data_IF_721575365736
#
_entry.id   IF_721575365736
#
_cell.length_a   1.000
_cell.length_b   1.000
_cell.length_c   1.000
_cell.angle_alpha   90.00
_cell.angle_beta   90.00
_cell.angle_gamma   90.00
#
_symmetry.space_group_name_H-M   'P 1'
#
loop_
_entity.id
_entity.type
_entity.pdbx_description
1 polymer ?
#
# COMPACT_ATOMS: atom_id res chain seq x y z
N UNK A 1 1.99 23.46 -41.17
CA UNK A 1 1.98 24.30 -39.98
C UNK A 1 1.13 25.74 -40.48
N UNK A 2 -0.36 25.89 -39.86
CA UNK A 2 -1.30 26.43 -39.80
C UNK A 2 -2.29 26.45 -38.98
N UNK A 3 -2.90 26.89 -38.20
CA UNK A 3 -3.79 26.99 -37.10
C UNK A 3 -4.79 28.29 -37.31
N UNK A 4 -6.64 27.88 -37.80
CA UNK A 4 -7.27 28.63 -37.62
C UNK A 4 -8.27 28.79 -36.24
N UNK A 5 -7.98 29.60 -35.45
CA UNK A 5 -8.83 31.03 -35.17
C UNK A 5 -9.49 30.36 -34.83
N UNK A 6 -10.08 30.53 -33.21
CA UNK A 6 -11.48 30.98 -32.85
C UNK A 6 -12.15 31.83 -33.82
N UNK A 7 -13.50 31.21 -33.53
CA UNK A 7 -14.66 31.82 -34.48
C UNK A 7 -15.65 31.29 -33.50
N UNK A 8 -16.11 32.13 -32.44
CA UNK A 8 -17.20 32.80 -31.76
C UNK A 8 -18.51 32.62 -32.61
N UNK A 9 -19.07 31.28 -32.43
CA UNK A 9 -20.40 31.18 -33.13
C UNK A 9 -21.61 30.97 -31.84
N UNK A 10 -21.92 32.04 -31.15
CA UNK A 10 -23.02 32.17 -29.72
C UNK A 10 -23.53 32.94 -31.12
N UNK A 11 -24.72 32.08 -31.95
CA UNK A 11 -25.86 32.69 -32.36
C UNK A 11 -26.83 31.41 -33.19
N UNK A 12 -27.07 30.27 -32.71
CA UNK A 12 -28.22 30.08 -33.14
C UNK A 12 -29.41 29.55 -32.21
N UNK A 13 -29.86 30.34 -31.11
CA UNK A 13 -31.03 29.80 -30.15
C UNK A 13 -32.48 28.97 -31.12
N UNK A 14 -32.02 27.81 -31.07
CA UNK A 14 -32.90 26.96 -31.37
C UNK A 14 -33.14 25.50 -31.12
N UNK A 15 -33.40 24.88 -30.25
CA UNK A 15 -33.12 23.94 -29.59
C UNK A 15 -33.29 23.59 -27.73
N UNK A 16 -33.94 24.03 -27.30
CA UNK A 16 -33.28 23.59 -25.70
C UNK A 16 -33.55 22.59 -24.81
N UNK A 17 -33.45 21.70 -26.34
CA UNK A 17 -33.40 20.56 -25.10
C UNK A 17 -32.51 19.28 -25.49
N UNK A 18 -31.90 19.44 -26.79
CA UNK A 18 -30.81 19.34 -27.43
C UNK A 18 -29.04 19.73 -26.51
N UNK A 19 -29.16 20.90 -26.48
CA UNK A 19 -28.35 21.31 -26.16
C UNK A 19 -28.21 21.04 -24.43
N UNK A 20 -29.00 20.84 -23.52
CA UNK A 20 -29.49 20.19 -21.97
C UNK A 20 -28.28 19.06 -22.38
N UNK A 21 -28.30 18.28 -23.57
CA UNK A 21 -28.50 16.63 -23.11
C UNK A 21 -26.78 16.60 -23.63
N UNK A 22 -26.50 17.46 -24.61
CA UNK A 22 -24.64 17.94 -24.79
C UNK A 22 -24.05 17.92 -24.22
N UNK A 23 -24.28 19.04 -23.11
CA UNK A 23 -24.06 19.89 -22.03
C UNK A 23 -24.06 18.72 -20.43
N UNK A 24 -24.90 17.82 -20.70
CA UNK A 24 -25.05 16.57 -19.44
C UNK A 24 -24.35 15.31 -20.21
N UNK A 25 -23.55 14.99 -21.36
CA UNK A 25 -23.29 14.12 -22.02
C UNK A 25 -21.80 14.41 -21.52
N UNK A 26 -21.14 15.82 -21.91
CA UNK A 26 -20.02 16.28 -21.78
C UNK A 26 -19.73 17.17 -20.24
N UNK A 27 -20.73 16.34 -19.35
CA UNK A 27 -20.65 16.79 -17.88
C UNK A 27 -20.44 15.20 -17.69
N UNK A 28 -21.04 14.38 -18.07
CA UNK A 28 -20.57 13.40 -17.34
C UNK A 28 -19.55 12.08 -17.74
N UNK A 29 -18.54 12.86 -19.27
CA UNK A 29 -17.58 12.45 -19.89
C UNK A 29 -16.38 13.40 -18.79
N UNK A 30 -16.50 13.98 -18.83
CA UNK A 30 -15.88 15.28 -18.18
C UNK A 30 -15.57 14.57 -16.15
N UNK A 31 -16.72 13.91 -15.71
CA UNK A 31 -17.14 13.58 -14.63
C UNK A 31 -15.96 11.89 -14.61
N UNK A 32 -16.43 11.13 -15.40
CA UNK A 32 -15.84 9.56 -15.90
C UNK A 32 -14.05 10.20 -15.89
N UNK A 33 -13.45 11.15 -16.59
CA UNK A 33 -12.23 11.49 -16.87
C UNK A 33 -12.08 12.31 -15.66
N UNK A 34 -12.29 12.83 -14.90
CA UNK A 34 -11.98 13.15 -13.78
C UNK A 34 -12.37 12.00 -12.70
N UNK A 35 -12.90 11.07 -12.31
CA UNK A 35 -12.68 10.34 -11.89
C UNK A 35 -11.56 9.46 -12.11
N UNK A 36 -11.31 9.15 -13.26
CA UNK A 36 -10.41 8.54 -13.70
C UNK A 36 -8.67 8.98 -13.42
N UNK A 37 -8.63 10.49 -13.52
CA UNK A 37 -7.43 11.24 -13.01
C UNK A 37 -7.48 10.91 -11.61
N UNK A 38 -8.28 11.21 -10.84
CA UNK A 38 -8.39 11.11 -9.11
C UNK A 38 -7.80 9.25 -8.89
N UNK A 39 -8.44 8.65 -9.47
CA UNK A 39 -8.35 7.10 -9.41
C UNK A 39 -6.54 6.72 -9.63
N UNK A 40 -6.08 7.76 -10.77
CA UNK A 40 -4.70 7.48 -11.05
C UNK A 40 -3.82 8.40 -10.08
N UNK A 41 -4.07 9.63 -9.34
CA UNK A 41 -3.75 10.23 -8.57
C UNK A 41 -3.61 9.02 -7.42
N UNK A 42 -4.78 8.53 -7.05
CA UNK A 42 -4.85 8.07 -5.72
C UNK A 42 -3.72 7.05 -5.59
N UNK A 43 -3.90 6.17 -7.07
CA UNK A 43 -2.56 5.26 -7.11
C UNK A 43 -1.08 5.24 -7.18
N UNK A 44 -1.10 7.06 -7.61
CA UNK A 44 0.52 7.61 -7.79
C UNK A 44 0.52 8.01 -5.96
N UNK A 45 -0.17 8.60 -5.34
CA UNK A 45 0.35 8.90 -4.15
C UNK A 45 0.45 7.41 -3.09
N UNK A 46 -0.62 6.28 -3.30
CA UNK A 46 -0.32 5.06 -2.94
C UNK A 46 1.22 4.67 -3.30
N UNK A 47 1.72 4.58 -4.25
CA UNK A 47 2.86 4.36 -5.02
C UNK A 47 4.04 5.14 -4.13
N UNK A 48 3.83 6.25 -4.56
CA UNK A 48 4.59 6.93 -3.81
C UNK A 48 5.17 7.18 -2.21
N UNK A 49 3.58 6.64 -1.75
CA UNK A 49 4.35 6.51 -0.16
C UNK A 49 5.62 4.96 -0.23
N UNK A 50 4.38 3.96 -0.27
CA UNK A 50 5.01 2.81 -0.31
C UNK A 50 6.49 2.44 -1.00
N UNK A 51 6.22 3.39 -2.05
CA UNK A 51 7.72 2.97 -2.51
C UNK A 51 8.87 3.62 -2.11
N UNK A 52 8.62 4.28 -1.21
CA UNK A 52 9.73 4.80 -0.24
C UNK A 52 10.32 3.94 0.91
N UNK A 53 9.37 3.30 1.46
CA UNK A 53 9.13 1.85 2.16
C UNK A 53 9.93 0.53 1.42
N UNK A 54 9.58 0.36 0.20
CA UNK A 54 9.65 -0.92 -0.29
C UNK A 54 11.24 -0.76 -0.58
N UNK A 55 11.70 -0.13 -0.99
CA UNK A 55 13.44 -0.10 -1.00
C UNK A 55 13.88 0.24 -0.04
N UNK A 56 13.97 0.44 0.77
CA UNK A 56 14.21 0.39 2.55
C UNK A 56 14.56 -1.17 3.00
N UNK A 57 13.43 -1.83 3.32
CA UNK A 57 12.80 -2.93 3.63
C UNK A 57 13.04 -4.37 2.49
N UNK A 58 13.80 -5.14 3.03
CA UNK A 58 14.03 -6.55 2.89
C UNK A 58 12.93 -7.43 3.34
N UNK A 59 12.07 -7.99 2.47
CA UNK A 59 10.68 -8.72 2.62
C UNK A 59 11.13 -10.04 3.12
N UNK A 60 11.98 -10.60 2.89
CA UNK A 60 12.55 -11.66 3.44
C UNK A 60 13.39 -11.54 5.02
N UNK A 61 13.55 -10.28 5.07
CA UNK A 61 13.63 -10.08 6.80
C UNK A 61 12.65 -10.09 7.56
N UNK A 62 11.94 -8.66 6.78
CA UNK A 62 10.67 -8.46 7.80
C UNK A 62 9.95 -10.12 8.08
N UNK A 63 9.69 -10.98 7.25
CA UNK A 63 8.73 -12.57 7.18
C UNK A 63 9.46 -13.33 8.70
N UNK A 64 11.13 -13.10 8.52
CA UNK A 64 11.85 -14.08 9.77
C UNK A 64 11.97 -13.24 11.12
N UNK A 65 11.57 -11.56 11.10
CA UNK A 65 11.36 -10.77 12.53
C UNK A 65 10.21 -11.27 12.72
N UNK A 66 9.17 -11.30 11.92
CA UNK A 66 7.30 -11.77 12.76
C UNK A 66 7.32 -13.06 13.05
N UNK A 67 7.90 -13.87 12.02
CA UNK A 67 8.08 -15.25 12.36
C UNK A 67 8.57 -15.50 13.80
N UNK A 68 9.88 -15.06 13.87
CA UNK A 68 10.60 -15.15 15.19
C UNK A 68 10.06 -14.67 16.69
N UNK A 69 9.61 -13.49 16.47
CA UNK A 69 9.13 -13.11 17.20
C UNK A 69 7.53 -14.02 18.19
N UNK A 70 7.02 -15.11 17.03
CA UNK A 70 5.69 -15.79 17.71
C UNK A 70 6.36 -16.95 17.95
N UNK A 71 7.73 -17.09 17.83
CA UNK A 71 8.24 -18.36 18.35
C UNK A 71 8.40 -18.15 19.60
N UNK A 72 9.49 -16.77 19.85
CA UNK A 72 9.95 -16.41 21.28
C UNK A 72 8.54 -16.30 22.22
N UNK A 73 7.78 -16.00 21.56
CA UNK A 73 6.29 -15.41 22.69
C UNK A 73 6.18 -16.61 23.27
N UNK A 74 5.61 -17.98 22.13
CA UNK A 74 5.38 -19.33 22.23
C UNK A 74 6.53 -19.63 23.06
N UNK A 75 7.96 -20.24 23.00
CA UNK A 75 8.74 -20.78 24.11
C UNK A 75 8.58 -20.01 25.37
N UNK A 76 8.11 -18.66 25.58
CA UNK A 76 8.33 -18.08 26.92
C UNK A 76 6.36 -18.51 27.74
N UNK A 77 6.27 -18.89 26.78
CA UNK A 77 4.48 -19.16 27.59
C UNK A 77 4.72 -20.72 27.86
N UNK A 78 5.53 -21.54 27.19
CA UNK A 78 5.48 -22.62 27.06
C UNK A 78 6.45 -23.09 28.52
N UNK A 79 7.62 -21.99 28.59
CA UNK A 79 8.28 -22.40 30.03
C UNK A 79 7.35 -21.65 31.26
N UNK A 80 6.52 -21.12 30.78
CA UNK A 80 5.57 -20.59 32.33
C UNK A 80 4.47 -20.94 32.39
N UNK A 81 3.75 -21.82 31.64
CA UNK A 81 2.58 -22.62 31.95
C UNK A 81 2.53 -23.98 32.06
N UNK A 82 3.76 -24.86 31.49
CA UNK A 82 3.78 -25.97 31.50
C UNK A 82 5.12 -26.35 32.70
N UNK A 83 4.60 -26.96 33.30
CA UNK A 83 5.64 -27.62 34.87
C UNK A 83 6.15 -28.79 34.52
N UNK A 84 5.94 -29.65 33.45
CA UNK A 84 6.28 -30.81 32.86
C UNK A 84 7.26 -30.45 31.52
N UNK A 85 7.78 -29.65 31.33
CA UNK A 85 8.69 -29.37 30.27
C UNK A 85 10.11 -28.86 30.71
N UNK A 86 11.03 -29.51 29.97
CA UNK A 86 12.08 -29.56 30.62
C UNK A 86 12.94 -28.05 30.14
N UNK A 87 12.67 -26.90 31.26
CA UNK A 87 12.88 -25.41 31.41
C UNK A 87 14.20 -25.41 30.54
N UNK A 88 15.29 -26.29 31.24
CA UNK A 88 16.71 -25.84 30.59
C UNK A 88 16.90 -25.93 29.13
N UNK A 89 16.11 -26.91 29.00
CA UNK A 89 15.90 -27.08 26.78
C UNK A 89 15.86 -26.11 26.52
N UNK A 90 14.04 -25.76 26.85
CA UNK A 90 13.12 -24.26 26.03
C UNK A 90 14.00 -22.93 26.26
N UNK A 91 15.07 -22.79 27.42
CA UNK A 91 15.30 -21.88 27.62
C UNK A 91 16.64 -21.57 26.65
N UNK A 92 17.36 -22.32 26.34
CA UNK A 92 18.21 -22.47 25.48
C UNK A 92 17.31 -22.12 24.24
N UNK A 93 16.87 -23.30 23.75
CA UNK A 93 15.65 -22.73 22.50
C UNK A 93 15.38 -21.45 22.49
N UNK A 94 15.23 -20.81 23.01
CA UNK A 94 14.65 -19.02 23.27
C UNK A 94 15.66 -18.04 23.31
N UNK A 95 16.93 -18.60 24.20
CA UNK A 95 18.23 -17.51 23.17
C UNK A 95 18.32 -17.82 22.03
N UNK A 96 18.70 -19.27 21.24
CA UNK A 96 19.14 -19.36 19.84
C UNK A 96 17.90 -18.46 19.39
N UNK A 97 16.74 -18.57 19.47
CA UNK A 97 15.60 -18.10 18.59
C UNK A 97 16.00 -16.29 18.94
N UNK A 98 16.24 -15.59 19.73
CA UNK A 98 16.55 -14.48 20.35
C UNK A 98 18.11 -13.82 19.32
N UNK A 99 18.74 -14.65 19.22
CA UNK A 99 20.09 -14.57 18.37
C UNK A 99 19.75 -14.64 16.67
N UNK A 100 18.65 -15.35 16.24
CA UNK A 100 18.23 -15.56 14.96
C UNK A 100 17.37 -14.10 15.24
N UNK A 101 16.28 -13.47 15.79
CA UNK A 101 15.51 -12.56 15.49
C UNK A 101 16.65 -11.10 15.69
N UNK A 102 17.87 -11.06 16.74
CA UNK A 102 18.85 -9.81 16.12
C UNK A 102 19.29 -10.28 14.70
N UNK A 103 19.63 -11.03 14.45
CA UNK A 103 20.02 -11.43 12.96
C UNK A 103 19.52 -10.76 11.72
N UNK A 104 17.62 -11.17 11.97
CA UNK A 104 16.74 -10.94 11.15
C UNK A 104 16.54 -9.48 11.33
N UNK A 105 16.78 -8.82 12.64
CA UNK A 105 16.74 -7.45 12.52
C UNK A 105 17.63 -6.70 11.67
N UNK A 106 18.72 -7.13 11.65
CA UNK A 106 19.81 -6.74 11.14
C UNK A 106 19.11 -6.66 9.44
N UNK A 107 19.44 -7.82 8.94
CA UNK A 107 19.00 -8.05 7.47
C UNK A 107 17.73 -6.86 6.79
N UNK A 108 16.95 -6.71 8.19
CA UNK A 108 15.71 -6.02 7.55
C UNK A 108 16.14 -4.58 7.60
N UNK A 109 17.14 -3.93 8.38
CA UNK A 109 16.97 -2.39 8.81
C UNK A 109 18.41 -1.92 8.23
N UNK A 110 19.32 -3.27 7.85
CA UNK A 110 20.89 -2.72 7.03
C UNK A 110 20.95 -3.45 5.93
#
# INVERSE_FOLDING_TARGET
MSFPLLGFDIFNIGGNDVSKMDILKKLFNLNSSFKGMILLLSYLILYTIFSQYLNKFDPSGMSLLITSVFVIIYLWFKILLFDNVNKKRETIYLVIFLILFMLSAYITFF
#
